data_IF_004388432513
#
_entry.id   IF_004388432513
#
_cell.length_a   1.000
_cell.length_b   1.000
_cell.length_c   1.000
_cell.angle_alpha   90.00
_cell.angle_beta   90.00
_cell.angle_gamma   90.00
#
_symmetry.space_group_name_H-M   'P 1'
#
loop_
_entity.id
_entity.type
_entity.pdbx_description
1 polymer ?
#
# COMPACT_ATOMS: atom_id res chain seq x y z
N UNK A 1 -3.93 -5.39 2.75
CA UNK A 1 -3.96 -6.48 3.79
C UNK A 1 -3.57 -8.18 3.50
N UNK A 2 -3.55 -9.04 4.56
CA UNK A 2 -3.00 -9.87 4.46
C UNK A 2 -3.99 -11.16 3.69
N UNK A 3 -4.09 -11.60 3.07
CA UNK A 3 -5.15 -12.68 2.42
C UNK A 3 -6.33 -13.21 3.51
N UNK A 4 -5.51 -13.38 4.91
CA UNK A 4 -6.47 -14.27 6.09
C UNK A 4 -7.39 -13.11 6.44
N UNK A 5 -6.47 -11.81 6.58
CA UNK A 5 -7.49 -10.49 7.40
C UNK A 5 -8.95 -10.27 6.72
N UNK A 6 -9.02 -11.08 5.04
CA UNK A 6 -10.72 -10.35 4.58
C UNK A 6 -11.85 -11.25 5.35
N UNK A 7 -11.69 -11.94 5.66
CA UNK A 7 -12.50 -12.98 6.26
C UNK A 7 -13.33 -13.22 8.00
N UNK A 8 -12.21 -11.99 8.75
CA UNK A 8 -13.04 -11.67 9.46
C UNK A 8 -12.37 -10.28 9.64
N UNK A 9 -13.82 -9.37 10.59
CA UNK A 9 -13.79 -8.17 10.66
C UNK A 9 -12.55 -7.40 12.02
N UNK A 10 -12.68 -7.93 12.55
CA UNK A 10 -11.46 -7.38 14.05
C UNK A 10 -10.21 -7.73 13.50
N UNK A 11 -9.74 -8.54 12.62
CA UNK A 11 -8.33 -8.74 11.81
C UNK A 11 -8.23 -7.54 11.18
N UNK A 12 -9.53 -7.14 10.41
CA UNK A 12 -9.26 -6.15 9.43
C UNK A 12 -8.82 -4.79 10.22
N UNK A 13 -9.80 -4.88 10.96
CA UNK A 13 -9.25 -3.67 11.87
C UNK A 13 -8.22 -3.38 12.81
N UNK A 14 -7.65 -4.22 13.03
CA UNK A 14 -6.13 -4.29 13.16
C UNK A 14 -5.22 -4.21 12.49
N UNK A 15 -5.79 -4.06 10.88
CA UNK A 15 -5.12 -4.06 9.93
C UNK A 15 -4.98 -2.66 9.46
N UNK A 16 -6.34 -1.81 9.87
CA UNK A 16 -6.91 -0.07 9.96
C UNK A 16 -5.73 -0.08 11.01
N UNK A 17 -5.59 -0.38 12.40
CA UNK A 17 -4.39 0.56 12.90
C UNK A 17 -3.43 0.55 13.17
N UNK A 18 -2.57 -0.70 11.95
CA UNK A 18 -1.45 -0.51 12.13
C UNK A 18 -1.06 0.30 10.83
N UNK A 19 -2.10 0.33 9.60
CA UNK A 19 -1.94 1.78 8.66
C UNK A 19 -1.70 2.80 9.35
N UNK A 20 -2.91 3.15 10.48
CA UNK A 20 -2.87 4.22 10.94
C UNK A 20 -1.06 4.65 11.32
N UNK A 21 -1.09 3.96 12.46
CA UNK A 21 0.40 3.90 12.91
C UNK A 21 1.37 4.60 12.18
N UNK A 22 1.39 3.41 10.97
CA UNK A 22 2.67 3.55 9.71
C UNK A 22 2.53 4.59 9.21
N UNK A 23 1.41 5.75 8.95
CA UNK A 23 0.61 6.49 8.56
C UNK A 23 1.34 7.82 9.53
N UNK A 24 1.17 7.97 11.05
CA UNK A 24 1.02 8.75 11.57
C UNK A 24 2.84 8.59 12.40
N UNK A 25 3.29 8.09 11.71
CA UNK A 25 4.87 7.88 11.91
C UNK A 25 5.91 8.32 10.69
N UNK A 26 5.12 8.97 9.66
CA UNK A 26 5.73 9.92 8.94
C UNK A 26 5.47 11.73 9.17
N UNK A 27 6.72 12.34 9.67
CA UNK A 27 6.55 13.67 10.00
C UNK A 27 6.17 14.66 8.70
N UNK A 28 6.96 14.03 7.51
CA UNK A 28 6.39 15.41 6.62
C UNK A 28 5.65 14.47 5.31
N UNK A 29 6.10 13.49 4.74
CA UNK A 29 6.09 12.55 3.54
C UNK A 29 5.82 11.15 3.77
N UNK A 30 4.83 11.04 3.60
CA UNK A 30 4.51 9.30 3.60
C UNK A 30 3.97 8.80 1.91
N UNK A 31 5.18 8.01 1.72
CA UNK A 31 4.89 6.98 0.63
C UNK A 31 4.78 5.44 0.47
N UNK A 32 3.74 5.57 0.03
CA UNK A 32 3.03 3.79 0.01
C UNK A 32 3.78 3.05 -2.04
N UNK A 33 4.21 2.22 -1.70
CA UNK A 33 4.30 1.33 -3.06
C UNK A 33 3.39 0.17 -3.35
N UNK A 34 2.78 -0.37 -4.15
CA UNK A 34 2.46 -1.61 -4.49
C UNK A 34 2.45 -2.10 -5.51
N UNK A 35 2.32 -3.73 -5.88
CA UNK A 35 2.57 -3.87 -7.12
C UNK A 35 1.81 -5.16 -7.50
N UNK A 36 1.03 -4.99 -8.99
CA UNK A 36 -0.07 -5.50 -9.49
C UNK A 36 0.15 -7.09 -9.49
N UNK A 37 1.29 -7.47 -9.52
CA UNK A 37 1.63 -8.58 -9.59
C UNK A 37 2.49 -9.49 -9.03
N UNK A 38 3.03 -10.48 -8.05
CA UNK A 38 4.11 -10.69 -7.13
C UNK A 38 4.02 -12.33 -7.43
N UNK A 39 5.63 -13.08 -7.72
CA UNK A 39 5.66 -14.74 -7.62
C UNK A 39 5.96 -14.73 -6.15
N UNK A 40 4.78 -15.51 -5.65
CA UNK A 40 4.60 -16.19 -3.99
C UNK A 40 4.90 -17.60 -4.58
N UNK A 41 5.74 -18.36 -3.86
CA UNK A 41 5.87 -19.74 -3.86
C UNK A 41 5.64 -20.64 -5.57
N UNK A 42 6.02 -19.78 -6.07
CA UNK A 42 5.95 -20.45 -7.64
C UNK A 42 4.75 -20.30 -8.83
N UNK A 43 4.10 -19.64 -7.89
CA UNK A 43 2.93 -18.80 -8.55
C UNK A 43 2.60 -17.13 -8.61
N UNK A 44 2.30 -17.26 -10.01
CA UNK A 44 2.15 -15.53 -10.04
C UNK A 44 0.70 -15.10 -9.42
N UNK A 45 1.01 -14.55 -8.03
CA UNK A 45 -0.37 -13.63 -7.61
C UNK A 45 -0.63 -12.26 -8.01
N UNK A 46 -1.97 -12.06 -8.32
CA UNK A 46 -2.51 -10.71 -8.57
C UNK A 46 -2.86 -10.03 -7.43
N UNK A 47 -1.86 -8.84 -6.82
CA UNK A 47 -2.12 -8.37 -5.67
C UNK A 47 -3.27 -6.76 -5.79
N UNK A 48 -4.28 -7.09 -5.36
CA UNK A 48 -4.94 -5.45 -5.71
C UNK A 48 -4.51 -4.55 -4.50
N UNK A 49 -4.25 -3.15 -4.96
CA UNK A 49 -3.98 -2.45 -3.80
C UNK A 49 -4.47 -2.17 -2.66
N UNK A 50 -4.00 -2.02 -1.62
CA UNK A 50 -4.86 -1.87 0.04
C UNK A 50 -6.12 -1.09 0.16
N UNK A 51 -6.88 -1.37 0.38
CA UNK A 51 -8.20 -0.71 0.27
C UNK A 51 -8.13 0.55 1.00
N UNK A 52 -7.01 0.17 1.72
CA UNK A 52 -6.78 1.44 2.85
C UNK A 52 -6.42 2.48 1.82
N UNK A 53 -5.53 2.39 0.64
CA UNK A 53 -5.75 3.81 0.20
C UNK A 53 -6.99 4.42 -0.77
N UNK A 54 -7.98 3.73 -0.61
CA UNK A 54 -8.93 3.99 -1.42
C UNK A 54 -9.87 4.96 -0.26
N UNK A 55 -9.73 4.62 1.16
CA UNK A 55 -9.79 5.26 2.27
C UNK A 55 -9.18 6.68 2.23
N UNK A 56 -8.02 7.18 1.71
CA UNK A 56 -7.22 8.62 2.13
C UNK A 56 -7.98 9.24 0.93
N UNK A 57 -8.22 10.59 1.42
CA UNK A 57 -8.81 11.48 0.85
C UNK A 57 -8.16 11.83 -0.75
N UNK A 58 -8.33 12.05 -1.80
CA UNK A 58 -7.75 11.26 -3.30
C UNK A 58 -7.22 13.39 -3.73
N UNK A 59 -7.26 14.12 -2.75
CA UNK A 59 -6.58 15.12 -2.95
C UNK A 59 -5.46 15.21 -2.21
N UNK A 60 -5.03 14.48 -0.86
CA UNK A 60 -3.63 14.42 -0.91
C UNK A 60 -3.07 13.23 -1.62
N UNK A 61 -3.66 12.58 -2.64
CA UNK A 61 -2.84 11.21 -3.05
C UNK A 61 -2.14 11.32 -4.48
N UNK A 62 -0.74 11.63 -4.03
CA UNK A 62 -0.15 11.83 -5.54
C UNK A 62 0.10 10.11 -6.20
N UNK A 63 -0.37 9.65 -7.24
CA UNK A 63 -0.21 8.62 -8.06
C UNK A 63 1.22 8.86 -9.62
N UNK A 64 2.05 7.88 -8.51
CA UNK A 64 3.21 7.78 -9.75
C UNK A 64 3.25 6.16 -10.36
N UNK A 65 3.41 5.84 -11.42
CA UNK A 65 3.58 4.57 -12.19
C UNK A 65 4.49 4.84 -12.18
N UNK A 66 5.46 3.66 -12.02
CA UNK A 66 7.16 3.22 -12.55
C UNK A 66 7.08 2.58 -13.82
N UNK A 67 6.27 3.17 -14.69
CA UNK A 67 6.37 2.25 -15.94
C UNK A 67 6.98 3.78 -16.66
N UNK A 68 6.90 4.87 -16.84
CA UNK A 68 7.87 5.80 -17.51
C UNK A 68 9.10 6.61 -17.42
N UNK A 69 9.71 7.02 -17.61
CA UNK A 69 11.01 6.79 -17.81
C UNK A 69 11.98 7.86 -16.94
N UNK A 70 11.26 8.01 -15.52
CA UNK A 70 11.38 8.78 -14.50
C UNK A 70 12.59 8.38 -13.51
N UNK A 71 13.57 9.50 -13.78
CA UNK A 71 14.58 9.60 -12.61
C UNK A 71 14.31 9.54 -11.28
N UNK A 72 13.78 8.31 -10.50
CA UNK A 72 13.45 8.57 -9.40
C UNK A 72 14.89 8.37 -8.58
N UNK A 73 15.64 9.83 -8.44
CA UNK A 73 16.82 9.66 -7.69
C UNK A 73 16.27 8.96 -6.08
N UNK A 74 16.77 8.03 -6.20
CA UNK A 74 16.85 7.50 -4.61
C UNK A 74 18.07 7.31 -3.90
N UNK A 75 18.81 8.55 -3.98
CA UNK A 75 19.27 9.18 -3.21
C UNK A 75 19.09 9.75 -1.90
N UNK A 76 18.90 9.16 -0.71
CA UNK A 76 19.11 9.56 0.94
C UNK A 76 20.18 10.39 1.17
#
# INVERSE_FOLDING_TARGET
PHSRSLINPEELEEERRLCYVGLTRAQKRAYFTFVRQRLLWGSMLANLPSRFLSDIPAELVDWHRLDDDDDFDVSF
#
